data_IF_353349676928
#
_entry.id   IF_353349676928
#
_cell.length_a   1.000
_cell.length_b   1.000
_cell.length_c   1.000
_cell.angle_alpha   90.00
_cell.angle_beta   90.00
_cell.angle_gamma   90.00
#
_symmetry.space_group_name_H-M   'P 1'
#
loop_
_entity.id
_entity.type
_entity.pdbx_description
1 polymer ?
#
# COMPACT_ATOMS: atom_id res chain seq x y z
N UNK A 1 3.73 -1.53 15.14
CA UNK A 1 4.25 -1.29 16.64
C UNK A 1 5.15 -1.03 17.18
N UNK A 2 6.02 -0.26 17.26
CA UNK A 2 7.39 -0.35 18.36
C UNK A 2 7.39 -1.10 19.41
N UNK A 3 6.06 -1.51 19.70
CA UNK A 3 5.86 -2.40 20.92
C UNK A 3 5.37 -3.82 20.92
N UNK A 4 5.18 -4.01 19.78
CA UNK A 4 4.86 -5.66 19.14
C UNK A 4 6.13 -6.16 19.12
N UNK A 5 6.63 -7.39 19.32
CA UNK A 5 7.53 -8.34 19.12
C UNK A 5 7.48 -8.83 17.89
N UNK A 6 7.77 -8.42 16.71
CA UNK A 6 7.51 -8.91 15.52
C UNK A 6 9.13 -9.62 14.71
N UNK A 7 9.26 -10.49 14.07
CA UNK A 7 10.65 -10.53 13.13
C UNK A 7 10.41 -9.35 12.15
N UNK A 8 11.71 -8.66 11.68
CA UNK A 8 11.73 -8.03 10.81
C UNK A 8 12.91 -8.31 9.94
N UNK A 9 12.76 -7.84 8.57
CA UNK A 9 14.21 -7.98 8.01
C UNK A 9 14.39 -7.06 7.29
N UNK A 10 15.14 -6.63 6.41
CA UNK A 10 14.96 -5.53 5.51
C UNK A 10 16.01 -6.02 4.34
N UNK A 11 15.81 -6.67 2.97
CA UNK A 11 15.97 -7.32 1.79
C UNK A 11 17.01 -6.48 1.11
N UNK A 12 18.33 -7.13 0.86
CA UNK A 12 19.21 -6.63 0.03
C UNK A 12 18.17 -6.09 -1.37
N UNK A 13 19.42 -5.14 -2.39
CA UNK A 13 18.78 -4.57 -3.27
C UNK A 13 18.80 -6.27 -4.54
N UNK A 14 19.48 -7.50 -4.05
CA UNK A 14 19.52 -8.48 -5.04
C UNK A 14 18.41 -9.00 -4.67
N UNK A 15 17.85 -8.80 -3.04
CA UNK A 15 16.72 -9.96 -3.12
C UNK A 15 15.44 -9.12 -3.34
N UNK A 16 15.36 -8.13 -3.33
CA UNK A 16 13.73 -7.47 -4.17
C UNK A 16 13.90 -7.79 -5.43
N UNK A 17 15.44 -7.16 -6.25
CA UNK A 17 15.62 -8.17 -7.53
C UNK A 17 15.11 -9.28 -7.82
N UNK A 18 15.34 -9.99 -7.28
CA UNK A 18 14.76 -11.50 -7.53
C UNK A 18 13.10 -11.85 -6.92
N UNK A 19 12.52 -11.06 -5.56
CA UNK A 19 11.21 -11.09 -5.64
C UNK A 19 10.41 -10.58 -6.96
N UNK A 20 10.69 -9.64 -7.71
CA UNK A 20 10.83 -8.78 -8.43
C UNK A 20 10.55 -9.62 -9.95
N UNK A 21 11.44 -10.99 -10.15
CA UNK A 21 11.34 -11.37 -11.02
C UNK A 21 10.49 -12.56 -11.10
N UNK A 22 10.35 -12.91 -9.98
CA UNK A 22 9.25 -13.94 -9.58
C UNK A 22 7.94 -13.45 -9.82
N UNK A 23 7.38 -11.73 -9.75
CA UNK A 23 6.30 -11.56 -10.14
C UNK A 23 6.23 -11.24 -11.46
N UNK A 24 6.96 -10.64 -12.08
CA UNK A 24 7.11 -10.33 -13.64
C UNK A 24 6.59 -11.40 -14.35
N UNK A 25 7.84 -13.23 -13.91
CA UNK A 25 7.88 -14.29 -14.18
C UNK A 25 5.95 -14.43 -14.18
N UNK A 26 5.19 -14.48 -13.66
CA UNK A 26 3.54 -14.51 -13.66
C UNK A 26 2.79 -13.67 -14.32
N UNK A 27 3.26 -12.56 -14.89
CA UNK A 27 2.99 -11.41 -15.78
C UNK A 27 2.59 -10.03 -15.19
N UNK A 28 2.95 -9.91 -13.77
CA UNK A 28 2.76 -8.88 -13.04
C UNK A 28 3.42 -7.79 -14.00
N UNK A 29 3.59 -6.67 -14.48
CA UNK A 29 4.12 -5.23 -14.92
C UNK A 29 4.09 -4.13 -14.15
N UNK A 30 3.19 -3.94 -12.65
CA UNK A 30 2.98 -3.03 -12.14
C UNK A 30 3.65 -3.59 -10.82
N UNK A 31 4.20 -3.17 -9.77
CA UNK A 31 4.67 -3.64 -8.17
C UNK A 31 4.63 -2.46 -7.43
N UNK A 32 4.23 -2.46 -6.46
CA UNK A 32 3.89 -1.68 -5.26
C UNK A 32 5.16 -2.02 -4.29
N UNK A 33 6.25 -0.93 -4.17
CA UNK A 33 7.57 -1.35 -2.86
C UNK A 33 7.05 -0.75 -1.99
N UNK A 34 6.87 -1.68 -0.99
CA UNK A 34 6.24 -1.13 0.55
C UNK A 34 7.27 -0.78 1.49
N UNK A 35 7.97 0.05 2.25
CA UNK A 35 9.01 0.06 3.06
C UNK A 35 8.30 0.79 4.70
N UNK A 36 8.50 0.15 5.56
CA UNK A 36 8.77 0.76 7.00
C UNK A 36 9.40 2.48 7.16
N UNK A 37 9.37 3.19 8.01
CA UNK A 37 10.58 4.57 8.13
C UNK A 37 11.51 3.51 8.90
N UNK A 38 12.62 3.39 8.75
CA UNK A 38 13.79 3.02 9.52
C UNK A 38 15.00 4.05 9.07
N UNK A 39 15.35 4.50 9.92
CA UNK A 39 16.67 5.38 9.30
C UNK A 39 17.80 4.72 9.25
N UNK A 40 18.41 3.50 9.57
CA UNK A 40 19.12 2.35 9.82
C UNK A 40 19.52 1.84 8.36
N UNK A 41 18.05 1.25 8.19
CA UNK A 41 17.93 -0.07 7.44
C UNK A 41 17.52 0.66 5.88
N UNK A 42 16.52 1.32 6.13
CA UNK A 42 15.73 2.12 5.12
C UNK A 42 16.23 3.28 4.54
N UNK A 43 17.53 3.42 4.49
CA UNK A 43 18.89 4.55 4.52
C UNK A 43 18.90 5.49 3.06
N UNK A 44 19.42 6.44 3.34
CA UNK A 44 19.54 7.24 2.09
C UNK A 44 20.07 6.11 0.72
N UNK A 45 19.50 6.65 -0.18
CA UNK A 45 19.84 5.51 -1.40
C UNK A 45 19.68 4.15 -1.77
N UNK A 46 18.84 3.67 -0.56
CA UNK A 46 18.53 2.34 -0.92
C UNK A 46 17.06 2.38 -1.35
N UNK A 47 15.82 3.02 -1.74
CA UNK A 47 14.83 2.98 -2.14
C UNK A 47 15.22 3.39 -4.12
N UNK A 48 16.17 4.25 -3.84
CA UNK A 48 16.51 4.70 -5.15
C UNK A 48 17.54 3.07 -5.75
N UNK A 49 18.50 3.00 -5.42
CA UNK A 49 19.37 1.29 -5.77
C UNK A 49 18.05 0.46 -6.31
N UNK A 50 17.37 0.11 -5.54
CA UNK A 50 15.80 -0.86 -5.43
C UNK A 50 15.44 -0.51 -7.01
N UNK A 51 14.85 1.27 -7.18
CA UNK A 51 14.27 1.80 -8.34
C UNK A 51 15.09 1.37 -9.91
N UNK A 52 16.50 1.76 -9.46
CA UNK A 52 17.38 1.62 -10.43
C UNK A 52 17.37 0.49 -11.10
N UNK A 53 17.50 -0.56 -9.76
CA UNK A 53 18.10 -2.14 -10.35
C UNK A 53 16.19 -2.88 -10.99
N UNK A 54 15.20 -2.75 -10.45
CA UNK A 54 13.70 -2.72 -11.24
C UNK A 54 13.43 -2.02 -12.39
N UNK A 55 13.67 -1.14 -12.74
CA UNK A 55 13.05 -0.49 -13.54
C UNK A 55 13.72 -0.98 -15.09
N UNK A 56 14.75 -1.56 -15.34
CA UNK A 56 15.08 -2.34 -16.58
C UNK A 56 13.95 -3.07 -16.96
N UNK A 57 12.65 -3.91 -16.53
CA UNK A 57 12.29 -4.74 -16.71
C UNK A 57 11.05 -5.00 -15.90
N UNK A 58 10.67 -3.71 -15.02
CA UNK A 58 9.37 -3.16 -14.66
C UNK A 58 8.75 -2.39 -15.13
N UNK A 59 7.60 -2.29 -15.57
CA UNK A 59 7.55 -1.11 -16.65
C UNK A 59 6.52 -0.09 -15.57
N UNK A 60 6.39 -0.10 -14.80
CA UNK A 60 5.42 0.51 -13.63
C UNK A 60 5.82 -0.34 -12.23
N UNK A 61 6.45 1.16 -11.39
CA UNK A 61 7.44 1.20 -10.20
C UNK A 61 6.34 2.07 -9.02
N UNK A 62 5.80 1.74 -8.30
CA UNK A 62 4.81 2.81 -7.17
C UNK A 62 5.55 1.77 -5.89
N UNK A 63 5.08 3.05 -5.24
CA UNK A 63 6.14 3.24 -3.43
C UNK A 63 4.74 2.98 -2.73
N UNK A 64 4.71 2.73 -1.41
CA UNK A 64 4.30 2.87 -0.61
C UNK A 64 4.95 3.42 0.82
N UNK A 65 5.62 4.04 1.18
CA UNK A 65 7.11 4.50 1.91
C UNK A 65 6.02 6.18 3.08
N UNK A 66 6.95 6.12 4.25
CA UNK A 66 6.65 7.41 4.84
C UNK A 66 6.67 8.75 4.12
N UNK A 67 6.18 9.80 4.48
CA UNK A 67 6.01 10.80 3.85
C UNK A 67 7.14 11.64 3.74
N UNK A 68 7.93 11.89 2.93
CA UNK A 68 8.80 12.34 2.68
C UNK A 68 9.13 14.41 2.11
N UNK A 69 9.97 15.15 2.31
CA UNK A 69 9.86 16.26 1.15
C UNK A 69 9.61 16.55 -0.18
N UNK A 70 9.64 17.25 -0.62
CA UNK A 70 9.49 17.28 -2.62
C UNK A 70 10.43 16.99 -2.87
N UNK A 71 11.46 17.18 -2.61
CA UNK A 71 13.03 17.38 -3.30
C UNK A 71 13.38 16.18 -3.19
N UNK A 72 13.14 15.05 -2.07
CA UNK A 72 13.22 14.18 -2.12
C UNK A 72 12.50 13.13 -2.78
N UNK A 73 11.10 13.70 -3.35
CA UNK A 73 10.10 12.82 -4.33
C UNK A 73 10.90 13.14 -5.54
N UNK A 74 11.64 14.03 -5.66
CA UNK A 74 11.78 14.71 -6.81
C UNK A 74 13.08 13.82 -7.26
N UNK A 75 13.68 13.52 -6.28
CA UNK A 75 15.01 12.12 -6.62
C UNK A 75 14.43 10.89 -6.93
N UNK A 76 13.55 10.40 -6.36
CA UNK A 76 12.89 9.01 -6.05
C UNK A 76 12.07 9.03 -7.66
N UNK A 77 11.46 10.36 -7.95
CA UNK A 77 10.56 10.17 -9.79
C UNK A 77 11.45 9.76 -10.47
N UNK A 78 12.99 10.68 -10.43
CA UNK A 78 14.12 10.40 -11.11
C UNK A 78 14.30 9.33 -11.10
N UNK A 79 14.46 8.33 -10.49
CA UNK A 79 14.89 6.83 -10.33
C UNK A 79 13.71 5.90 -10.89
N UNK A 80 12.51 6.20 -11.51
CA UNK A 80 11.81 5.48 -12.20
C UNK A 80 10.19 5.11 -11.10
N UNK A 81 10.13 5.84 -9.91
CA UNK A 81 8.55 5.66 -9.52
C UNK A 81 7.79 6.58 -10.06
N UNK A 82 6.51 6.16 -10.12
CA UNK A 82 5.43 6.47 -10.91
C UNK A 82 3.85 6.36 -9.92
N UNK A 83 4.11 6.00 -9.13
CA UNK A 83 3.52 6.10 -8.10
C UNK A 83 3.36 6.23 -6.67
N UNK A 84 2.77 7.16 -5.97
CA UNK A 84 2.92 6.67 -4.40
C UNK A 84 1.33 6.50 -4.20
N UNK A 85 1.20 5.45 -3.17
CA UNK A 85 0.38 5.42 -2.05
C UNK A 85 0.52 5.32 -0.61
N UNK A 86 -0.04 6.37 -0.09
CA UNK A 86 -0.10 6.62 1.21
C UNK A 86 -1.43 7.38 1.47
N UNK A 87 -1.73 6.07 2.76
CA UNK A 87 -3.13 6.57 3.85
C UNK A 87 -2.61 7.30 4.60
N UNK A 88 -4.19 7.99 4.76
CA UNK A 88 -3.79 8.52 6.31
C UNK A 88 -3.84 7.86 7.55
N UNK A 89 -4.54 7.22 7.25
CA UNK A 89 -5.18 5.94 8.19
C UNK A 89 -6.51 6.23 8.97
N UNK A 90 -6.30 7.49 9.52
CA UNK A 90 -7.63 7.94 9.89
C UNK A 90 -7.81 9.90 9.80
N UNK A 91 -8.68 10.15 9.70
CA UNK A 91 -8.81 11.68 9.59
C UNK A 91 -9.80 12.21 10.89
N UNK A 92 -9.77 11.58 12.07
CA UNK A 92 -9.90 11.89 12.83
C UNK A 92 -8.35 11.78 14.01
N UNK A 93 -8.14 13.25 14.07
CA UNK A 93 -6.80 13.78 15.01
C UNK A 93 -7.27 13.53 15.77
N UNK A 94 -7.90 12.73 17.15
CA UNK A 94 -8.00 12.20 18.35
C UNK A 94 -7.23 11.07 18.43
N UNK A 95 -8.13 10.05 17.36
CA UNK A 95 -7.32 8.87 17.39
C UNK A 95 -6.17 8.55 16.98
N UNK A 96 -5.76 9.93 15.86
CA UNK A 96 -4.63 9.81 15.43
C UNK A 96 -3.66 9.69 16.37
N UNK A 97 -3.41 10.88 16.78
CA UNK A 97 -2.81 10.88 17.86
C UNK A 97 -2.39 9.77 19.17
N UNK A 98 -3.84 8.81 19.63
CA UNK A 98 -3.48 8.11 20.28
C UNK A 98 -2.96 6.55 19.57
N UNK A 99 -2.90 6.67 18.32
CA UNK A 99 -2.04 5.66 17.38
C UNK A 99 -0.50 5.73 16.82
N UNK A 100 -0.59 7.19 16.56
CA UNK A 100 0.80 7.31 16.01
C UNK A 100 1.62 8.74 17.41
N UNK A 101 2.15 7.53 18.21
CA UNK A 101 2.77 8.50 19.34
C UNK A 101 4.58 8.80 19.23
N UNK A 102 5.15 8.49 17.57
CA UNK A 102 6.61 8.42 17.98
C UNK A 102 6.81 8.41 16.08
N UNK A 103 8.01 8.88 16.19
CA UNK A 103 8.39 9.19 14.66
C UNK A 103 7.85 10.62 14.05
N UNK A 104 8.41 10.84 12.75
CA UNK A 104 7.53 12.02 11.73
C UNK A 104 6.30 11.58 11.78
N UNK A 105 5.81 9.92 11.71
CA UNK A 105 4.20 9.40 11.83
C UNK A 105 3.65 9.96 12.94
N UNK A 106 3.82 10.74 13.60
CA UNK A 106 3.42 11.70 14.48
C UNK A 106 2.49 12.45 14.19
N UNK A 107 3.11 13.52 13.29
CA UNK A 107 2.85 14.64 12.28
C UNK A 107 1.59 14.67 11.69
N UNK A 108 0.34 14.61 12.19
CA UNK A 108 -1.23 14.58 11.30
C UNK A 108 -1.29 15.17 10.12
N UNK A 109 -0.71 16.90 10.06
CA UNK A 109 -0.55 17.67 8.89
C UNK A 109 0.49 17.28 7.97
N UNK A 110 1.53 16.66 8.35
CA UNK A 110 2.98 16.23 7.85
C UNK A 110 2.43 14.69 6.89
N UNK A 111 1.81 14.12 7.30
CA UNK A 111 1.06 12.98 6.64
C UNK A 111 -0.10 13.41 5.67
N UNK A 112 -1.02 14.00 6.47
CA UNK A 112 -2.17 14.82 5.17
C UNK A 112 -1.56 15.29 4.18
N UNK A 113 -0.44 16.44 3.59
CA UNK A 113 -0.25 17.05 3.31
C UNK A 113 0.98 16.53 2.08
N UNK A 114 1.17 14.83 2.49
CA UNK A 114 2.24 13.74 1.83
C UNK A 114 1.63 14.08 0.17
N UNK A 115 0.19 14.07 -0.65
CA UNK A 115 0.02 13.59 -1.63
C UNK A 115 0.25 14.89 -2.31
N UNK A 116 0.43 16.01 -2.12
CA UNK A 116 0.53 17.64 -2.40
C UNK A 116 1.65 17.41 -2.44
N UNK A 117 2.69 17.19 -1.81
CA UNK A 117 4.14 17.42 -2.00
C UNK A 117 4.70 16.44 -2.94
N UNK A 118 4.45 14.92 -3.02
CA UNK A 118 4.62 13.90 -4.04
C UNK A 118 4.28 14.77 -5.08
N UNK A 119 2.55 15.45 -5.37
CA UNK A 119 2.52 15.97 -6.87
C UNK A 119 3.60 16.76 -7.36
N UNK A 120 4.20 17.67 -6.39
CA UNK A 120 5.13 18.82 -5.93
C UNK A 120 6.66 18.30 -7.08
N UNK A 121 6.96 17.25 -6.20
CA UNK A 121 8.12 16.40 -6.50
C UNK A 121 8.11 15.52 -7.73
N UNK A 122 7.26 15.33 -8.86
CA UNK A 122 6.80 15.15 -9.78
C UNK A 122 6.35 13.59 -10.15
N UNK A 123 5.23 13.04 -8.93
CA UNK A 123 4.58 11.62 -9.31
C UNK A 123 3.45 12.22 -9.74
N UNK A 124 3.27 11.36 -10.57
CA UNK A 124 1.76 11.48 -11.59
C UNK A 124 0.61 10.68 -11.11
N UNK A 125 0.97 9.48 -10.27
CA UNK A 125 -0.01 8.40 -10.14
C UNK A 125 -0.06 8.72 -8.24
N UNK A 126 -1.44 9.19 -7.41
CA UNK A 126 -1.45 8.99 -6.40
C UNK A 126 -2.40 8.29 -6.00
N UNK A 127 -2.28 7.87 -4.85
CA UNK A 127 -3.50 6.91 -4.10
C UNK A 127 -3.54 7.00 -2.70
N UNK A 128 -4.74 7.92 -2.12
CA UNK A 128 -4.85 7.93 -1.04
C UNK A 128 -5.91 7.12 -0.13
N UNK A 129 -6.00 7.27 0.59
CA UNK A 129 -7.37 6.17 1.57
C UNK A 129 -7.36 6.31 3.28
N UNK A 130 -7.70 5.54 3.55
CA UNK A 130 -8.35 5.58 5.06
C UNK A 130 -8.03 4.06 5.25
N UNK A 131 -7.87 3.65 6.91
CA UNK A 131 -7.81 2.66 7.22
C UNK A 131 -9.60 2.21 8.09
N UNK A 132 -9.74 1.60 7.17
CA UNK A 132 -11.72 1.65 8.12
C UNK A 132 -11.90 0.69 8.86
N UNK A 133 -12.18 1.50 10.46
CA UNK A 133 -12.40 0.75 11.58
C UNK A 133 -11.43 1.27 12.59
N UNK A 134 -10.47 2.30 12.55
CA UNK A 134 -10.18 2.91 13.50
C UNK A 134 -10.92 4.56 14.21
N UNK A 135 -12.30 4.68 13.07
CA UNK A 135 -12.74 5.51 13.83
C UNK A 135 -14.25 5.78 12.94
N UNK A 136 -15.49 6.16 13.13
CA UNK A 136 -16.61 6.26 12.66
C UNK A 136 -16.53 6.35 10.90
N UNK A 137 -16.82 4.94 10.29
CA UNK A 137 -16.48 5.08 9.31
C UNK A 137 -17.34 5.94 7.94
N UNK A 138 -17.82 6.56 8.60
CA UNK A 138 -18.64 7.80 8.00
C UNK A 138 -18.45 8.65 8.38
N UNK A 139 -17.20 9.57 8.89
CA UNK A 139 -16.86 11.10 8.87
C UNK A 139 -15.22 10.52 8.14
N UNK A 140 -14.92 9.10 8.49
CA UNK A 140 -13.72 9.24 7.49
C UNK A 140 -13.51 9.22 6.15
N UNK A 141 -15.38 8.74 5.57
CA UNK A 141 -15.75 8.68 4.16
C UNK A 141 -16.05 10.53 3.98
N UNK A 142 -16.66 10.95 4.63
CA UNK A 142 -16.49 12.68 4.15
C UNK A 142 -15.23 12.99 3.93
N UNK A 143 -14.54 12.60 5.47
CA UNK A 143 -12.90 13.64 4.99
C UNK A 143 -12.10 12.91 4.38
N UNK A 144 -12.22 11.65 3.54
CA UNK A 144 -11.55 11.00 2.75
C UNK A 144 -11.97 11.55 1.51
N UNK A 145 -13.43 12.11 1.30
CA UNK A 145 -13.98 12.59 -0.10
C UNK A 145 -13.39 14.24 -0.28
N UNK A 146 -13.40 14.60 0.71
CA UNK A 146 -13.00 16.09 0.99
C UNK A 146 -11.57 16.31 0.72
N UNK A 147 -10.96 15.35 1.24
CA UNK A 147 -9.64 15.51 0.66
C UNK A 147 -9.08 15.21 -0.79
N UNK A 148 -9.57 13.95 -1.42
CA UNK A 148 -9.72 13.80 -2.56
C UNK A 148 -10.29 14.95 -3.95
N UNK A 149 -11.45 15.48 -3.59
CA UNK A 149 -11.91 16.97 -4.12
C UNK A 149 -10.97 18.15 -3.87
N UNK A 150 -10.29 18.20 -2.56
CA UNK A 150 -8.77 18.99 -3.10
C UNK A 150 -7.69 18.86 -3.63
N UNK A 151 -7.73 17.29 -3.49
CA UNK A 151 -6.57 17.72 -4.35
C UNK A 151 -6.51 17.43 -5.99
N UNK A 152 -7.76 16.86 -6.37
CA UNK A 152 -8.43 17.15 -7.43
C UNK A 152 -8.40 18.14 -8.06
N UNK A 153 -8.45 19.21 -7.46
CA UNK A 153 -7.82 21.11 -7.69
C UNK A 153 -6.64 21.13 -7.64
N UNK A 154 -6.02 20.89 -6.99
CA UNK A 154 -4.67 21.00 -6.61
C UNK A 154 -3.22 20.46 -7.05
N UNK A 155 -3.82 19.12 -7.60
CA UNK A 155 -3.10 18.11 -8.10
C UNK A 155 -3.62 17.83 -9.48
N UNK A 156 -3.77 18.26 -10.65
CA UNK A 156 -5.02 18.21 -11.80
C UNK A 156 -4.10 17.62 -12.80
N UNK A 157 -2.81 17.62 -12.47
CA UNK A 157 -2.40 16.62 -13.56
C UNK A 157 -1.76 15.20 -13.17
N UNK A 158 -2.61 14.92 -12.13
CA UNK A 158 -2.24 13.67 -11.09
C UNK A 158 -3.38 12.49 -11.77
N UNK A 159 -3.36 11.45 -11.81
CA UNK A 159 -3.74 10.17 -11.28
C UNK A 159 -4.54 10.13 -10.40
N UNK A 160 -5.56 10.17 -10.02
CA UNK A 160 -6.02 9.74 -8.42
C UNK A 160 -6.66 8.70 -8.31
N UNK A 161 -6.04 7.98 -7.17
CA UNK A 161 -7.00 6.88 -7.08
C UNK A 161 -7.09 6.82 -5.11
N UNK A 162 -8.19 6.12 -4.99
CA UNK A 162 -8.63 5.57 -3.83
C UNK A 162 -8.34 3.86 -3.27
N UNK A 163 -7.97 3.82 -1.87
CA UNK A 163 -8.12 2.58 -1.73
C UNK A 163 -8.85 2.29 -0.58
N UNK A 164 -9.58 1.12 -0.22
CA UNK A 164 -10.40 1.01 0.89
C UNK A 164 -10.05 -0.06 2.13
N UNK A 165 -8.82 0.36 2.76
CA UNK A 165 -8.23 -1.06 3.63
C UNK A 165 -9.52 -1.12 5.20
N UNK A 166 -9.72 -1.87 5.22
CA UNK A 166 -10.37 -2.48 6.66
C UNK A 166 -9.50 -3.18 7.28
N UNK A 167 -9.75 -2.72 8.80
CA UNK A 167 -8.94 -3.60 9.84
C UNK A 167 -8.97 -4.70 9.70
N UNK A 168 -8.14 -5.64 9.85
CA UNK A 168 -8.26 -7.16 10.37
C UNK A 168 -7.20 -7.51 11.20
N UNK A 169 -7.48 -8.89 11.70
CA UNK A 169 -6.55 -9.21 12.46
C UNK A 169 -4.63 -9.00 12.42
N UNK A 170 -3.76 -8.66 12.97
CA UNK A 170 -2.62 -8.26 12.16
C UNK A 170 -1.47 -8.17 13.47
N UNK A 171 -0.09 -8.46 12.89
CA UNK A 171 0.95 -8.81 13.36
C UNK A 171 0.75 -7.99 14.95
N UNK A 172 0.07 -8.59 16.38
CA UNK A 172 0.51 -8.10 17.72
C UNK A 172 -1.12 -7.94 18.11
N UNK A 173 -1.91 -8.28 16.91
CA UNK A 173 -3.01 -8.37 17.62
C UNK A 173 -3.94 -9.63 16.93
N UNK A 174 -3.64 -10.51 16.91
CA UNK A 174 -4.34 -12.22 15.87
C UNK A 174 -6.01 -12.24 16.49
N UNK A 175 -6.14 -11.88 17.54
CA UNK A 175 -7.43 -11.73 18.24
C UNK A 175 -8.18 -10.79 18.12
N UNK A 176 -8.05 -9.71 17.10
CA UNK A 176 -8.20 -8.14 17.35
C UNK A 176 -10.07 -8.54 16.69
N UNK A 177 -10.98 -8.16 17.55
CA UNK A 177 -12.41 -8.27 16.96
C UNK A 177 -12.78 -6.98 16.41
N UNK A 178 -13.52 -6.67 15.31
CA UNK A 178 -13.80 -4.93 14.99
C UNK A 178 -14.97 -4.82 16.07
N UNK A 179 -14.63 -3.66 16.36
CA UNK A 179 -16.05 -2.71 17.03
C UNK A 179 -16.74 -2.42 16.08
N UNK A 180 -17.95 -3.26 16.08
CA UNK A 180 -18.98 -2.47 14.95
C UNK A 180 -19.61 -1.46 14.94
N UNK A 181 -19.35 -0.33 16.04
CA UNK A 181 -19.96 1.09 15.69
C UNK A 181 -18.62 2.04 14.99
N UNK A 182 -17.41 1.41 14.90
CA UNK A 182 -16.72 1.92 14.22
C UNK A 182 -16.20 1.23 12.34
N UNK A 183 -16.82 0.04 12.46
CA UNK A 183 -16.63 -1.34 11.44
C UNK A 183 -17.14 -1.00 9.92
N UNK A 184 -17.02 -0.90 8.98
CA UNK A 184 -17.17 -1.14 7.72
C UNK A 184 -17.46 -2.37 6.92
N UNK A 185 -19.03 -2.43 7.52
CA UNK A 185 -19.01 -4.23 7.01
C UNK A 185 -19.38 -3.95 5.37
N UNK A 186 -20.11 -4.91 5.41
CA UNK A 186 -19.80 -5.28 3.51
C UNK A 186 -21.02 -4.57 2.74
N UNK A 187 -22.06 -4.03 3.14
CA UNK A 187 -23.06 -3.18 2.34
C UNK A 187 -22.59 -1.81 2.53
N UNK A 188 -22.05 -1.15 4.05
CA UNK A 188 -21.71 -0.02 4.16
C UNK A 188 -20.40 0.15 2.78
N UNK A 189 -19.58 -0.81 2.55
CA UNK A 189 -18.41 -0.70 1.69
C UNK A 189 -18.67 -1.12 0.69
N UNK A 190 -19.88 -1.54 0.12
CA UNK A 190 -20.63 -1.13 -1.40
C UNK A 190 -20.77 0.07 -1.48
N UNK A 191 -21.72 1.01 -0.55
CA UNK A 191 -22.44 2.05 -0.34
C UNK A 191 -21.21 3.36 -0.58
N UNK A 192 -20.22 2.99 0.16
CA UNK A 192 -19.40 4.13 0.16
C UNK A 192 -18.34 4.01 -1.28
N UNK A 193 -18.27 2.83 -1.90
CA UNK A 193 -17.53 2.70 -3.19
C UNK A 193 -18.30 3.82 -4.15
N UNK A 194 -19.53 3.12 -4.40
CA UNK A 194 -20.44 3.84 -4.92
C UNK A 194 -21.08 5.01 -4.39
N UNK A 195 -21.00 5.51 -3.85
CA UNK A 195 -21.08 6.85 -3.34
C UNK A 195 -19.49 7.37 -4.03
N UNK A 196 -18.99 7.13 -3.72
CA UNK A 196 -17.68 7.76 -4.51
C UNK A 196 -17.20 7.77 -5.85
N UNK A 197 -17.90 6.60 -6.23
CA UNK A 197 -18.07 6.62 -7.98
C UNK A 197 -19.14 8.21 -8.38
N UNK A 198 -20.19 8.05 -8.15
CA UNK A 198 -20.73 8.60 -8.58
C UNK A 198 -20.02 10.29 -8.29
N UNK A 199 -19.82 10.33 -6.92
CA UNK A 199 -19.08 12.13 -6.99
C UNK A 199 -17.97 12.16 -7.62
N UNK A 200 -16.74 10.57 -8.00
CA UNK A 200 -15.93 11.23 -8.67
C UNK A 200 -15.43 10.24 -9.48
N UNK A 201 -15.88 10.82 -11.04
CA UNK A 201 -16.49 9.14 -11.76
C UNK A 201 -15.10 8.91 -12.19
N UNK A 202 -14.01 9.91 -12.53
CA UNK A 202 -12.74 9.44 -13.20
C UNK A 202 -11.78 8.96 -12.02
N UNK A 203 -11.64 8.78 -11.01
CA UNK A 203 -11.03 8.75 -9.73
C UNK A 203 -10.59 7.01 -10.19
N UNK A 204 -9.39 6.17 -9.93
CA UNK A 204 -8.95 4.96 -9.60
C UNK A 204 -9.62 4.63 -8.18
N UNK A 205 -10.02 3.15 -8.18
CA UNK A 205 -10.65 3.00 -6.83
C UNK A 205 -9.72 1.16 -6.78
N UNK A 206 -9.44 0.69 -5.37
CA UNK A 206 -8.39 -0.53 -5.67
C UNK A 206 -8.71 -0.98 -4.59
N UNK A 207 -8.71 -2.15 -4.67
CA UNK A 207 -9.56 -3.45 -3.80
C UNK A 207 -8.27 -4.23 -3.50
N UNK A 208 -7.56 -4.40 -2.53
CA UNK A 208 -6.82 -5.15 -2.26
C UNK A 208 -7.31 -6.91 -1.83
N UNK A 209 -6.21 -7.70 -1.73
CA UNK A 209 -6.35 -9.12 -1.49
C UNK A 209 -6.90 -9.10 -0.11
N UNK A 210 -6.88 -8.07 0.79
CA UNK A 210 -7.90 -8.26 2.60
C UNK A 210 -9.19 -8.44 2.18
N UNK A 211 -9.75 -8.64 1.08
CA UNK A 211 -11.38 -8.13 0.82
C UNK A 211 -11.59 -10.38 0.29
N UNK A 212 -12.32 -10.63 0.75
CA UNK A 212 -12.22 -12.10 0.23
C UNK A 212 -13.05 -12.20 -1.53
N UNK A 213 -12.55 -13.25 -2.42
CA UNK A 213 -12.86 -13.11 -3.62
C UNK A 213 -14.18 -12.80 -3.77
N UNK A 214 -15.18 -13.31 -3.08
CA UNK A 214 -16.78 -13.04 -3.34
C UNK A 214 -17.10 -11.81 -3.18
N UNK A 215 -16.12 -10.97 -2.09
CA UNK A 215 -16.86 -9.48 -2.19
C UNK A 215 -16.10 -9.06 -3.53
N UNK A 216 -14.35 -9.17 -3.87
CA UNK A 216 -13.77 -8.47 -5.08
C UNK A 216 -14.50 -8.90 -6.35
N UNK A 217 -14.94 -10.03 -6.36
CA UNK A 217 -16.19 -10.13 -7.75
C UNK A 217 -16.91 -9.41 -8.25
N UNK A 218 -17.67 -9.30 -6.87
CA UNK A 218 -18.93 -8.42 -7.03
C UNK A 218 -18.73 -6.78 -6.96
N UNK A 219 -17.39 -6.35 -6.48
CA UNK A 219 -17.23 -4.83 -6.63
C UNK A 219 -16.89 -4.56 -8.10
N UNK A 220 -16.30 -5.53 -8.39
CA UNK A 220 -15.75 -5.22 -10.46
C UNK A 220 -16.72 -4.44 -11.28
N UNK A 221 -18.33 -4.96 -10.79
CA UNK A 221 -19.08 -4.27 -11.51
C UNK A 221 -19.98 -3.22 -11.25
N UNK A 222 -19.14 -2.35 -9.54
CA UNK A 222 -19.41 -1.22 -8.87
C UNK A 222 -18.55 0.05 -8.93
N UNK A 223 -17.57 -0.51 -10.16
CA UNK A 223 -16.56 0.87 -10.16
C UNK A 223 -15.30 0.58 -9.87
N UNK A 224 -14.43 -0.75 -8.94
CA UNK A 224 -13.68 -1.16 -8.96
C UNK A 224 -12.33 -1.10 -9.88
N UNK A 225 -11.38 -0.07 -10.03
CA UNK A 225 -10.72 -0.27 -11.28
C UNK A 225 -9.48 -0.70 -11.06
N UNK A 226 -8.54 -1.23 -9.73
CA UNK A 226 -7.61 -1.73 -9.72
C UNK A 226 -7.87 -2.77 -8.55
N UNK A 227 -7.42 -4.07 -9.33
CA UNK A 227 -7.06 -5.18 -8.50
C UNK A 227 -5.40 -6.06 -7.48
N UNK A 228 -5.13 -6.09 -7.06
CA UNK A 228 -4.01 -6.87 -6.70
C UNK A 228 -4.45 -8.32 -6.84
N UNK A 229 -3.20 -8.84 -7.21
CA UNK A 229 -3.14 -10.55 -6.75
C UNK A 229 -1.93 -10.77 -5.89
N UNK A 230 -1.98 -11.89 -5.60
CA UNK A 230 -0.82 -12.50 -4.83
C UNK A 230 -0.08 -11.86 -3.22
N UNK A 231 -0.85 -10.78 -3.18
CA UNK A 231 -0.05 -9.66 -2.55
C UNK A 231 0.57 -11.01 -0.73
N UNK A 232 2.31 -10.34 -0.97
CA UNK A 232 2.59 -10.67 0.28
C UNK A 232 2.60 -9.61 1.32
N UNK A 233 2.75 -9.93 2.40
CA UNK A 233 2.77 -8.74 3.79
C UNK A 233 3.78 -8.57 4.57
N UNK A 234 4.66 -9.88 4.38
CA UNK A 234 5.92 -10.23 4.79
C UNK A 234 7.07 -9.94 3.82
N UNK A 235 8.30 -8.98 3.93
CA UNK A 235 9.79 -9.08 3.48
C UNK A 235 10.01 -10.76 2.69
N UNK A 236 10.45 -10.64 1.56
CA UNK A 236 11.05 -12.33 0.81
C UNK A 236 9.57 -12.99 1.00
N UNK A 237 8.40 -12.66 0.89
CA UNK A 237 7.08 -13.67 1.28
C UNK A 237 6.93 -14.70 0.03
N UNK A 238 7.75 -13.92 -1.78
CA UNK A 238 7.48 -14.64 -2.62
C UNK A 238 8.49 -15.75 -2.75
N UNK A 239 9.49 -15.75 -2.32
CA UNK A 239 10.89 -16.54 -2.92
C UNK A 239 11.63 -16.93 -1.42
N UNK A 240 11.21 -16.64 -0.45
CA UNK A 240 11.94 -17.21 0.74
C UNK A 240 13.31 -16.22 1.23
N UNK A 241 13.30 -15.63 0.52
CA UNK A 241 14.72 -14.74 0.94
C UNK A 241 14.43 -13.52 1.85
N UNK A 242 15.38 -12.80 2.73
CA UNK A 242 15.51 -12.36 3.31
C UNK A 242 15.75 -13.15 4.83
N UNK A 243 15.94 -13.98 4.93
CA UNK A 243 15.94 -15.02 6.38
C UNK A 243 17.44 -14.93 7.08
N UNK A 244 18.25 -14.62 6.35
CA UNK A 244 19.49 -14.33 7.06
C UNK A 244 19.64 -13.13 7.89
N UNK A 245 19.30 -11.76 7.22
CA UNK A 245 18.99 -10.64 8.31
C UNK A 245 18.10 -10.63 8.67
N UNK A 246 16.84 -11.69 9.31
CA UNK A 246 15.84 -11.89 9.94
C UNK A 246 16.35 -11.27 11.57
N UNK A 247 15.39 -10.54 12.49
CA UNK A 247 15.70 -10.15 13.84
C UNK A 247 14.65 -9.36 14.38
N UNK A 248 14.29 -9.98 15.80
CA UNK A 248 13.18 -9.80 16.96
C UNK A 248 13.49 -7.85 16.81
N UNK A 249 12.62 -7.48 16.55
CA UNK A 249 12.33 -6.21 17.60
C UNK A 249 11.34 -5.76 18.44
N UNK A 250 11.93 -5.41 19.67
CA UNK A 250 11.28 -5.44 20.98
C UNK A 250 11.52 -3.93 21.30
N UNK A 251 10.20 -3.10 21.34
CA UNK A 251 10.24 -1.86 22.13
C UNK A 251 11.27 -0.49 21.16
N UNK A 252 11.29 -1.11 19.81
CA UNK A 252 12.52 -0.41 18.87
C UNK A 252 13.89 -0.67 18.74
N UNK A 253 13.88 -1.68 19.70
CA UNK A 253 15.65 -2.49 19.75
C UNK A 253 15.80 -3.72 19.30
N UNK A 254 16.54 -3.90 18.46
CA UNK A 254 16.77 -5.14 17.79
C UNK A 254 17.49 -6.12 18.83
N UNK A 255 17.03 -7.08 18.48
CA UNK A 255 17.05 -8.25 19.60
C UNK A 255 17.66 -9.30 18.48
N UNK A 256 18.47 -9.75 18.90
CA UNK A 256 19.10 -10.93 18.06
C UNK A 256 18.14 -12.35 18.83
N UNK A 257 17.93 -13.13 17.12
CA UNK A 257 17.15 -14.25 17.58
C UNK A 257 18.11 -15.15 17.89
N UNK A 258 17.24 -16.43 18.73
CA UNK A 258 17.75 -17.49 19.16
C UNK A 258 18.89 -18.47 18.31
N UNK A 259 19.63 -18.57 18.30
CA UNK A 259 20.43 -19.35 17.44
C UNK A 259 20.31 -20.37 16.42
N UNK A 260 19.28 -21.54 16.95
CA UNK A 260 17.83 -22.62 16.40
C UNK A 260 17.27 -21.81 15.23
N UNK A 261 16.79 -20.22 15.36
CA UNK A 261 15.97 -20.15 14.69
C UNK A 261 16.83 -18.75 13.44
N UNK A 262 17.95 -18.86 13.68
CA UNK A 262 18.50 -17.47 12.63
C UNK A 262 18.66 -18.17 11.42
N UNK A 263 18.50 -17.29 10.26
CA UNK A 263 18.71 -18.08 9.02
C UNK A 263 17.17 -19.02 8.66
N UNK A 264 16.35 -19.11 9.56
CA UNK A 264 14.87 -19.84 9.23
C UNK A 264 13.71 -19.46 9.60
N UNK A 265 13.79 -17.99 10.22
CA UNK A 265 12.88 -17.05 10.51
C UNK A 265 12.32 -16.50 9.37
N UNK A 266 11.12 -16.74 9.07
CA UNK A 266 11.25 -14.90 8.02
C UNK A 266 10.12 -14.55 9.08
N UNK A 267 10.18 -13.10 8.20
CA UNK A 267 9.48 -12.10 8.78
C UNK A 267 7.97 -11.95 8.80
N UNK A 268 7.63 -11.30 10.19
CA UNK A 268 6.41 -11.36 10.57
C UNK A 268 5.25 -10.91 9.49
N UNK A 269 4.09 -11.23 9.15
CA UNK A 269 3.26 -10.72 8.20
C UNK A 269 2.67 -9.74 9.09
N UNK A 270 2.42 -8.81 8.27
CA UNK A 270 1.80 -7.82 8.99
C UNK A 270 0.08 -7.66 9.24
N UNK A 271 -0.81 -8.42 8.11
CA UNK A 271 -2.13 -8.72 8.10
C UNK A 271 -2.20 -9.96 7.64
N UNK A 272 -3.56 -10.29 8.02
CA UNK A 272 -4.44 -11.43 7.09
C UNK A 272 -4.58 -11.02 5.69
N UNK A 273 -4.37 -12.05 4.55
CA UNK A 273 -5.02 -12.00 3.46
C UNK A 273 -5.71 -13.14 2.99
N UNK A 274 -6.99 -12.07 2.63
CA UNK A 274 -8.48 -13.05 2.45
C UNK A 274 -8.01 -13.88 0.94
N UNK A 275 -8.26 -13.16 -0.08
CA UNK A 275 -8.17 -13.57 -0.95
C UNK A 275 -6.44 -13.93 -1.77
N UNK A 276 -6.18 -15.31 -2.01
CA UNK A 276 -5.15 -16.06 -2.22
C UNK A 276 -5.00 -16.65 -3.21
N UNK A 277 -5.67 -15.81 -4.62
CA UNK A 277 -5.74 -16.16 -5.92
C UNK A 277 -4.61 -16.13 -6.82
N UNK A 278 -4.52 -17.20 -7.46
CA UNK A 278 -3.25 -16.42 -8.55
C UNK A 278 -3.56 -15.10 -9.68
N UNK A 279 -2.67 -14.67 -10.04
CA UNK A 279 -2.59 -13.78 -11.26
C UNK A 279 -3.53 -14.38 -12.29
N UNK A 280 -3.58 -15.38 -12.96
CA UNK A 280 -4.56 -15.85 -14.02
C UNK A 280 -6.08 -16.34 -13.33
N UNK A 281 -6.00 -16.83 -12.00
CA UNK A 281 -7.43 -16.95 -11.64
C UNK A 281 -8.08 -15.70 -11.45
N UNK A 282 -7.46 -14.56 -10.77
CA UNK A 282 -7.74 -13.28 -10.97
C UNK A 282 -8.52 -12.43 -12.43
N UNK A 283 -6.99 -12.51 -13.47
CA UNK A 283 -7.42 -12.60 -15.03
C UNK A 283 -8.51 -13.42 -15.49
N UNK A 284 -9.09 -14.95 -15.36
CA UNK A 284 -10.08 -15.38 -15.43
C UNK A 284 -11.66 -14.45 -14.62
N UNK A 285 -11.28 -14.68 -13.63
CA UNK A 285 -12.56 -13.49 -12.89
C UNK A 285 -12.92 -12.53 -13.64
N UNK A 286 -11.63 -11.47 -13.78
CA UNK A 286 -12.17 -10.55 -14.73
C UNK A 286 -12.58 -10.48 -16.03
N UNK A 287 -12.57 -11.50 -16.91
CA UNK A 287 -12.85 -11.82 -18.33
C UNK A 287 -14.00 -12.42 -17.59
N UNK A 288 -14.54 -13.58 -17.09
CA UNK A 288 -15.99 -13.93 -16.78
C UNK A 288 -16.84 -12.87 -16.32
N UNK A 289 -16.27 -11.72 -15.52
CA UNK A 289 -17.55 -10.16 -15.27
C UNK A 289 -17.61 -9.84 -16.42
N UNK A 290 -16.75 -10.19 -18.03
CA UNK A 290 -17.25 -8.99 -18.90
C UNK A 290 -16.03 -8.27 -19.28
N UNK A 291 -15.33 -8.13 -18.60
CA UNK A 291 -14.31 -6.86 -18.31
C UNK A 291 -12.78 -7.80 -18.88
N UNK A 292 -12.07 -6.60 -19.55
CA UNK A 292 -10.48 -6.54 -20.21
C UNK A 292 -9.78 -6.92 -18.63
N UNK A 293 -8.81 -7.82 -18.62
CA UNK A 293 -7.73 -7.68 -17.69
C UNK A 293 -6.28 -6.83 -18.26
N UNK A 294 -6.18 -5.39 -17.46
CA UNK A 294 -4.96 -5.13 -18.25
C UNK A 294 -4.35 -4.91 -17.14
N UNK A 295 -2.40 -5.44 -17.25
CA UNK A 295 -1.64 -5.71 -16.63
C UNK A 295 -0.95 -4.32 -16.38
N UNK A 296 -0.33 -3.11 -17.21
CA UNK A 296 -0.03 -2.36 -16.58
C UNK A 296 -1.49 -1.16 -17.40
N UNK A 297 -1.99 0.23 -16.45
CA UNK A 297 -2.26 0.82 -16.86
C UNK A 297 -1.55 2.41 -17.82
N UNK A 298 -2.37 2.52 -18.15
CA UNK A 298 -1.92 4.29 -18.93
C UNK A 298 -0.16 4.44 -18.55
N UNK A 299 0.38 4.60 -19.68
CA UNK A 299 1.69 5.27 -19.86
C UNK A 299 1.87 6.46 -19.87
N UNK A 300 2.14 7.08 -18.58
CA UNK A 300 2.41 8.64 -18.44
C UNK A 300 3.49 9.63 -19.17
N UNK A 301 4.13 8.71 -19.85
CA UNK A 301 5.44 8.96 -21.17
C UNK A 301 4.59 9.32 -22.13
N UNK A 302 2.96 9.48 -22.77
CA UNK A 302 2.16 10.08 -23.47
C UNK A 302 1.81 11.05 -23.14
N UNK A 303 1.54 11.70 -21.45
CA UNK A 303 0.97 12.98 -21.14
C UNK A 303 1.91 13.96 -21.32
N UNK A 304 3.28 13.70 -21.95
CA UNK A 304 4.31 14.93 -22.19
C UNK A 304 3.80 15.28 -23.00
N UNK A 305 2.80 16.31 -23.43
CA UNK A 305 2.99 17.40 -24.48
C UNK A 305 2.88 18.91 -23.71
#
# INVERSE_FOLDING_TARGET
>A
SRDNPIIRTTLTVDEVVQEARYLHGLGLRSILLVAGEHPKFVSDGYIQKCLDALHPFIPSLGLEIGPLPDDRYAEIVHHGAEQLAVYQETYDREVYETLHTAGMKKNFNWRLDCPERAYQGGFRRIQIGALFGLAPWRREAVALAAHLDYLQKHCWKAALSVAFPRMRPYAGNYEYEPDPELMLDDRHFVQLMTALRICFPKIGMSVSTREPEPMRNALMHLGMTHMSAIARTEPGGYTGVGTATAHLTVRGNVVDLPEEKKGQCKATEQFEISDQRSPEQVVCAIRGAGLEPVWKDWDSGLDVV
#
